data_IF_215367750392
#
_entry.id   IF_215367750392
#
_cell.length_a   1.000
_cell.length_b   1.000
_cell.length_c   1.000
_cell.angle_alpha   90.00
_cell.angle_beta   90.00
_cell.angle_gamma   90.00
#
_symmetry.space_group_name_H-M   'P 1'
#
loop_
_entity.id
_entity.type
_entity.pdbx_description
1 polymer ?
#
# COMPACT_ATOMS: atom_id res chain seq x y z
N UNK A 1 6.36 24.33 -0.67
CA UNK A 1 6.42 23.62 -2.33
C UNK A 1 7.36 22.70 -1.94
N UNK A 2 8.94 22.60 -1.44
CA UNK A 2 9.63 21.85 -1.99
C UNK A 2 9.63 20.93 -0.50
N UNK A 3 9.30 21.74 0.67
CA UNK A 3 8.97 21.31 2.22
C UNK A 3 8.04 20.17 2.26
N UNK A 4 6.80 21.08 1.33
CA UNK A 4 5.58 20.40 1.82
C UNK A 4 5.75 18.61 0.96
N UNK A 5 6.35 18.93 -0.54
CA UNK A 5 6.36 17.71 -1.08
C UNK A 5 7.32 16.20 0.23
N UNK A 6 8.61 16.84 0.66
CA UNK A 6 9.17 16.05 1.57
C UNK A 6 8.60 15.73 3.02
N UNK A 7 8.03 16.67 3.13
CA UNK A 7 6.63 16.34 4.45
C UNK A 7 5.82 15.40 4.41
N UNK A 8 5.22 15.30 2.76
CA UNK A 8 3.81 14.72 2.41
C UNK A 8 4.55 13.37 2.31
N UNK A 9 5.66 12.71 1.45
CA UNK A 9 6.62 12.22 1.37
C UNK A 9 6.93 10.73 2.46
N UNK A 10 7.23 12.13 3.47
CA UNK A 10 8.11 11.17 5.04
C UNK A 10 6.82 10.80 5.71
N UNK A 11 5.89 11.29 5.72
CA UNK A 11 4.56 10.91 6.03
C UNK A 11 3.99 9.84 5.78
N UNK A 12 3.58 9.93 4.39
CA UNK A 12 3.59 8.39 3.73
C UNK A 12 4.34 7.11 4.00
N UNK A 13 5.66 7.50 3.86
CA UNK A 13 6.39 6.14 3.92
C UNK A 13 6.47 5.75 5.61
N UNK A 14 6.35 6.63 6.27
CA UNK A 14 5.76 6.47 7.85
C UNK A 14 4.58 5.46 7.98
N UNK A 15 3.81 5.84 7.18
CA UNK A 15 2.21 5.51 7.11
C UNK A 15 2.63 3.87 6.67
N UNK A 16 3.37 3.49 5.63
CA UNK A 16 3.53 2.09 4.97
C UNK A 16 4.61 1.25 5.85
N UNK A 17 5.20 1.91 6.77
CA UNK A 17 5.95 1.11 7.50
C UNK A 17 5.24 0.76 8.81
N UNK A 18 4.37 1.59 9.32
CA UNK A 18 3.08 0.88 10.21
C UNK A 18 2.33 0.03 9.40
N UNK A 19 2.05 0.40 8.68
CA UNK A 19 0.84 -0.71 7.90
C UNK A 19 1.86 -2.26 8.00
N UNK A 20 3.18 -2.15 7.71
CA UNK A 20 3.98 -3.52 7.60
C UNK A 20 3.81 -3.94 9.02
N UNK A 21 4.46 -3.31 10.01
CA UNK A 21 4.40 -3.34 11.54
C UNK A 21 3.31 -4.20 11.73
N UNK A 22 1.90 -3.19 11.83
CA UNK A 22 1.02 -3.87 12.34
C UNK A 22 0.40 -5.68 11.51
N UNK A 23 0.91 -5.90 9.98
CA UNK A 23 0.27 -6.94 9.96
C UNK A 23 1.57 -7.91 10.09
N UNK A 24 2.53 -7.69 10.47
CA UNK A 24 3.65 -8.45 11.26
C UNK A 24 2.87 -9.27 12.66
N UNK A 25 2.69 -7.83 13.79
CA UNK A 25 2.34 -8.10 14.69
C UNK A 25 0.96 -9.05 14.80
N UNK A 26 0.08 -8.31 13.87
CA UNK A 26 -1.24 -9.16 13.74
C UNK A 26 -1.05 -10.40 13.78
N UNK A 27 -0.15 -10.99 12.76
CA UNK A 27 0.38 -12.46 12.45
C UNK A 27 0.54 -13.60 13.25
N UNK A 28 0.99 -12.73 14.58
CA UNK A 28 2.07 -13.55 15.36
C UNK A 28 1.41 -13.24 16.64
N UNK A 29 0.64 -12.63 17.39
CA UNK A 29 0.04 -12.34 18.54
C UNK A 29 -1.11 -13.56 18.70
N UNK A 30 -1.34 -13.96 19.42
CA UNK A 30 -2.09 -14.83 20.20
C UNK A 30 -3.07 -14.24 21.20
N UNK A 31 -2.87 -12.91 21.75
CA UNK A 31 -3.72 -12.08 22.46
C UNK A 31 -4.92 -11.37 21.51
N UNK A 32 -5.89 -11.82 21.53
CA UNK A 32 -7.34 -11.80 20.53
C UNK A 32 -7.35 -10.19 21.03
N UNK A 33 -7.65 -8.95 21.89
CA UNK A 33 -7.73 -7.69 22.20
C UNK A 33 -6.76 -7.09 21.89
N UNK A 34 -5.35 -7.59 21.91
CA UNK A 34 -3.94 -6.66 21.37
C UNK A 34 -4.55 -7.16 19.83
N UNK A 35 -4.65 -8.55 19.26
CA UNK A 35 -4.71 -8.55 17.43
C UNK A 35 -6.12 -7.86 17.48
N UNK A 36 -7.14 -6.98 18.01
CA UNK A 36 -8.55 -6.57 17.22
C UNK A 36 -7.88 -5.15 17.33
N UNK A 37 -7.15 -4.33 17.92
CA UNK A 37 -6.68 -3.59 18.53
C UNK A 37 -6.10 -2.87 17.41
N UNK A 38 -4.58 -3.51 16.65
CA UNK A 38 -3.97 -3.71 16.14
C UNK A 38 -4.81 -3.63 14.52
N UNK A 39 -6.02 -4.59 14.31
CA UNK A 39 -6.15 -4.38 13.25
C UNK A 39 -7.25 -3.15 13.60
N UNK A 40 -7.82 -2.50 13.94
CA UNK A 40 -8.44 -1.19 14.02
C UNK A 40 -7.30 -0.25 13.95
N UNK A 41 -6.14 -0.10 14.51
CA UNK A 41 -4.85 0.79 14.03
C UNK A 41 -4.49 0.90 12.30
N UNK A 42 -4.72 -0.24 12.04
CA UNK A 42 -4.16 -0.63 10.66
C UNK A 42 -5.09 0.23 9.57
N UNK A 43 -6.76 -0.19 9.93
CA UNK A 43 -7.26 -0.07 9.02
C UNK A 43 -7.97 2.18 8.84
N UNK A 44 -7.57 2.59 10.21
CA UNK A 44 -7.60 3.62 10.34
C UNK A 44 -6.43 4.49 9.84
N UNK A 45 -5.17 3.64 9.62
CA UNK A 45 -4.01 4.23 8.84
C UNK A 45 -4.24 3.80 7.19
N UNK A 46 -4.07 3.02 7.30
CA UNK A 46 -5.11 2.53 5.58
C UNK A 46 -5.73 4.05 5.07
N UNK A 47 -6.83 4.10 5.74
CA UNK A 47 -7.56 5.52 5.39
C UNK A 47 -7.04 6.71 5.34
N UNK A 48 -5.86 6.94 6.24
CA UNK A 48 -4.87 7.98 6.33
C UNK A 48 -3.86 8.09 5.04
N UNK A 49 -3.97 6.66 4.55
CA UNK A 49 -2.76 6.42 3.42
C UNK A 49 -3.49 7.26 2.59
N UNK A 50 -4.69 6.06 1.87
CA UNK A 50 -4.93 6.67 0.47
C UNK A 50 -5.23 8.25 0.21
N UNK A 51 -6.28 8.37 1.66
CA UNK A 51 -5.63 10.12 1.70
C UNK A 51 -5.32 11.33 1.10
N UNK A 52 -3.93 10.70 1.90
CA UNK A 52 -2.79 11.48 2.02
C UNK A 52 -2.13 10.86 0.53
N UNK A 53 -2.36 10.11 -0.29
CA UNK A 53 -1.96 9.54 -1.51
C UNK A 53 -2.57 10.56 -2.40
N UNK A 54 -3.90 10.33 -2.44
CA UNK A 54 -4.65 10.90 -3.43
C UNK A 54 -4.48 12.72 -2.81
N UNK A 55 -3.89 13.13 -2.27
CA UNK A 55 -3.70 14.46 -1.92
C UNK A 55 -1.91 15.18 -3.04
N UNK A 56 -1.57 13.80 -2.15
CA UNK A 56 0.12 13.56 -3.42
C UNK A 56 -0.19 13.57 -4.62
N UNK A 57 -0.43 13.03 -5.33
CA UNK A 57 -0.48 12.56 -6.43
C UNK A 57 -1.74 13.90 -7.26
N UNK A 58 -2.83 14.62 -6.78
CA UNK A 58 -3.11 15.77 -6.73
C UNK A 58 -2.45 16.84 -7.10
N UNK A 59 -1.65 16.93 -6.12
CA UNK A 59 0.01 18.26 -5.67
C UNK A 59 0.84 17.73 -6.64
N UNK A 60 0.86 16.93 -7.85
CA UNK A 60 2.30 16.42 -8.32
C UNK A 60 3.07 16.11 -7.31
N UNK A 61 3.14 15.87 -6.06
CA UNK A 61 4.02 15.04 -5.07
C UNK A 61 4.47 13.87 -5.34
N UNK A 62 3.81 12.95 -5.48
CA UNK A 62 3.68 11.75 -5.99
C UNK A 62 3.59 10.96 -7.53
N UNK A 63 4.77 10.46 -8.28
CA UNK A 63 4.07 9.84 -9.65
C UNK A 63 4.30 8.32 -9.90
N UNK A 64 3.14 7.90 -9.38
CA UNK A 64 3.36 6.38 -9.74
C UNK A 64 3.69 5.88 -10.45
N UNK A 65 4.12 4.43 -10.60
CA UNK A 65 5.05 3.58 -11.60
C UNK A 65 3.91 3.56 -12.59
N UNK A 66 4.57 3.98 -14.47
CA UNK A 66 3.49 3.51 -15.77
C UNK A 66 2.72 2.06 -15.19
N UNK A 67 1.68 2.20 -15.55
CA UNK A 67 0.88 1.10 -16.00
C UNK A 67 1.89 0.51 -17.25
N UNK A 68 2.10 -0.69 -16.79
CA UNK A 68 2.59 -1.76 -18.00
C UNK A 68 2.26 -1.97 -19.16
N UNK A 69 2.32 -1.99 -20.17
CA UNK A 69 1.73 -2.02 -21.63
C UNK A 69 0.64 -2.99 -21.86
N UNK A 70 -0.42 -2.78 -22.54
CA UNK A 70 -1.28 -3.89 -22.11
C UNK A 70 -0.93 -5.15 -22.86
N UNK A 71 0.19 -5.29 -24.14
CA UNK A 71 0.57 -6.55 -24.62
C UNK A 71 1.39 -7.39 -23.49
N UNK A 72 2.25 -6.47 -22.75
CA UNK A 72 2.93 -7.34 -21.24
C UNK A 72 1.83 -8.24 -20.96
N UNK A 73 0.63 -7.80 -20.44
CA UNK A 73 -0.29 -7.68 -19.65
C UNK A 73 -1.55 -8.91 -20.19
N UNK A 74 -1.35 -8.79 -21.35
CA UNK A 74 -2.14 -9.88 -22.34
C UNK A 74 -0.99 -11.25 -22.17
N UNK A 75 0.20 -10.98 -22.56
CA UNK A 75 1.12 -12.19 -22.37
C UNK A 75 1.29 -12.90 -21.31
N UNK A 76 1.53 -12.41 -20.13
CA UNK A 76 1.62 -12.96 -18.99
C UNK A 76 -0.07 -13.45 -18.57
N UNK A 77 -1.42 -13.23 -18.86
CA UNK A 77 -2.29 -13.99 -18.65
C UNK A 77 -2.36 -14.83 -19.54
N UNK A 78 -2.29 -15.09 -20.70
CA UNK A 78 -2.23 -16.39 -21.49
C UNK A 78 -0.89 -17.34 -20.84
N UNK A 79 -0.16 -16.62 -20.48
CA UNK A 79 0.95 -17.99 -19.97
C UNK A 79 0.27 -18.46 -18.99
N UNK A 80 0.10 -17.87 -17.83
CA UNK A 80 -0.43 -18.01 -16.26
C UNK A 80 -1.77 -19.14 -16.67
N UNK A 81 -2.79 -18.45 -17.31
CA UNK A 81 -3.79 -19.63 -18.17
C UNK A 81 -3.49 -21.40 -18.56
N UNK A 82 -2.43 -20.66 -19.05
CA UNK A 82 -1.58 -22.15 -19.86
C UNK A 82 -1.05 -22.97 -18.90
N UNK A 83 -0.12 -22.38 -17.67
CA UNK A 83 0.14 -23.43 -16.68
C UNK A 83 -0.93 -24.17 -15.57
N UNK A 84 -2.04 -23.44 -15.34
CA UNK A 84 -2.89 -24.04 -14.81
C UNK A 84 -3.57 -25.36 -15.22
N UNK A 85 -3.10 -25.54 -16.82
CA UNK A 85 -3.60 -26.83 -17.45
C UNK A 85 -2.88 -28.15 -17.14
N UNK A 86 -1.29 -27.75 -16.74
CA UNK A 86 -0.82 -29.06 -17.28
C UNK A 86 -0.48 -29.63 -15.36
#
# INVERSE_FOLDING_TARGET
MFQDKEMVNDYLAGLNASLTGYAHIIAQTNDSELRQTLIQLRNQDESRQRTLYNYALQKGYYKPAAPAAEEVVQQLRTQLMSEQQN
#
